data_IF_237347258767
#
_entry.id   IF_237347258767
#
_cell.length_a   1.000
_cell.length_b   1.000
_cell.length_c   1.000
_cell.angle_alpha   90.00
_cell.angle_beta   90.00
_cell.angle_gamma   90.00
#
_symmetry.space_group_name_H-M   'P 1'
#
loop_
_entity.id
_entity.type
_entity.pdbx_description
1 polymer ?
#
# COMPACT_ATOMS: atom_id res chain seq x y z
N UNK A 1 -8.49 -21.89 -0.90
CA UNK A 1 -9.67 -22.15 -0.46
C UNK A 1 -10.34 -21.36 0.48
N UNK A 2 -11.70 -20.87 0.68
CA UNK A 2 -12.45 -19.98 1.61
C UNK A 2 -12.28 -20.72 2.82
N UNK A 3 -11.99 -19.45 3.82
CA UNK A 3 -12.54 -20.06 5.40
C UNK A 3 -14.16 -20.47 5.55
N UNK A 4 -15.20 -20.36 4.93
CA UNK A 4 -16.46 -20.59 4.78
C UNK A 4 -16.04 -22.60 4.21
N UNK A 5 -15.45 -22.72 3.38
CA UNK A 5 -14.80 -23.92 3.28
C UNK A 5 -14.57 -24.64 3.63
N UNK A 6 -13.36 -24.20 4.25
CA UNK A 6 -12.85 -24.74 6.06
C UNK A 6 -13.41 -25.19 7.08
N UNK A 7 -14.34 -23.58 7.17
CA UNK A 7 -15.05 -24.43 8.19
C UNK A 7 -16.67 -25.62 8.35
N UNK A 8 -17.18 -25.45 6.54
CA UNK A 8 -17.91 -26.41 6.39
C UNK A 8 -17.58 -27.90 6.45
N UNK A 9 -16.05 -27.95 6.08
CA UNK A 9 -15.04 -29.43 6.00
C UNK A 9 -14.84 -29.73 7.71
N UNK A 10 -14.69 -28.83 8.84
CA UNK A 10 -14.76 -28.57 9.99
C UNK A 10 -16.26 -29.16 10.83
N UNK A 11 -16.75 -28.80 10.28
CA UNK A 11 -18.60 -28.74 10.47
C UNK A 11 -18.69 -30.56 10.18
N UNK A 12 -18.31 -30.48 8.92
CA UNK A 12 -18.98 -32.07 8.62
C UNK A 12 -17.53 -32.96 9.09
N UNK A 13 -16.55 -32.74 9.46
CA UNK A 13 -15.75 -33.59 10.67
C UNK A 13 -16.22 -33.62 11.41
N UNK A 14 -17.47 -33.13 12.26
CA UNK A 14 -17.46 -33.17 13.34
C UNK A 14 -19.31 -33.53 13.57
N UNK A 15 -19.93 -33.74 12.32
CA UNK A 15 -21.33 -33.90 11.94
C UNK A 15 -21.66 -33.54 11.11
N UNK A 16 -21.52 -34.68 10.08
CA UNK A 16 -21.86 -35.06 8.78
C UNK A 16 -23.15 -34.27 7.93
N UNK A 17 -23.92 -34.57 8.81
CA UNK A 17 -25.02 -34.12 8.90
C UNK A 17 -25.94 -33.08 8.62
N UNK A 18 -25.21 -32.06 9.51
CA UNK A 18 -25.46 -30.70 9.52
C UNK A 18 -24.17 -30.28 8.71
N UNK A 19 -23.15 -31.06 8.46
CA UNK A 19 -22.28 -30.21 7.39
C UNK A 19 -22.66 -30.22 5.79
N UNK A 20 -23.60 -30.91 5.46
CA UNK A 20 -23.98 -31.00 4.09
C UNK A 20 -24.98 -30.08 4.11
N UNK A 21 -25.67 -30.16 5.44
CA UNK A 21 -27.44 -29.50 5.14
C UNK A 21 -26.61 -27.76 5.10
N UNK A 22 -25.52 -27.39 5.73
CA UNK A 22 -24.86 -26.05 5.54
C UNK A 22 -24.07 -25.69 4.39
N UNK A 23 -23.89 -27.02 3.71
CA UNK A 23 -23.01 -27.04 2.48
C UNK A 23 -24.24 -26.54 0.87
N UNK A 24 -25.72 -27.17 1.42
CA UNK A 24 -26.53 -27.20 0.67
C UNK A 24 -27.17 -25.72 0.83
N UNK A 25 -27.54 -25.34 1.93
CA UNK A 25 -28.08 -23.66 2.00
C UNK A 25 -26.85 -22.89 1.63
N UNK A 26 -25.52 -23.12 1.84
CA UNK A 26 -24.79 -21.94 1.75
C UNK A 26 -24.82 -22.51 -0.04
N UNK A 27 -24.82 -23.07 -0.67
CA UNK A 27 -25.03 -23.38 -2.53
C UNK A 27 -26.10 -22.61 -2.86
N UNK A 28 -26.88 -22.41 -2.02
CA UNK A 28 -28.54 -21.62 -2.29
C UNK A 28 -28.21 -20.06 -2.42
N UNK A 29 -27.47 -19.69 -1.32
CA UNK A 29 -26.88 -18.55 -1.16
C UNK A 29 -25.81 -17.59 -1.90
N UNK A 30 -24.77 -18.83 -2.09
CA UNK A 30 -24.17 -18.25 -2.69
C UNK A 30 -23.96 -18.34 -4.13
N UNK A 31 -25.40 -18.82 -4.54
CA UNK A 31 -25.73 -18.46 -6.38
C UNK A 31 -26.55 -17.15 -6.51
N UNK A 32 -27.00 -16.39 -5.51
CA UNK A 32 -27.73 -15.32 -4.94
C UNK A 32 -26.04 -14.25 -5.45
N UNK A 33 -25.40 -13.46 -6.75
CA UNK A 33 -24.30 -12.80 -6.77
C UNK A 33 -25.18 -11.73 -6.30
N UNK A 34 -24.57 -10.73 -5.14
CA UNK A 34 -24.48 -9.31 -5.58
C UNK A 34 -24.58 -8.59 -6.55
N UNK A 35 -25.18 -7.90 -6.66
CA UNK A 35 -25.09 -7.06 -8.21
C UNK A 35 -24.15 -6.18 -8.02
N UNK A 36 -23.30 -5.58 -9.25
CA UNK A 36 -21.36 -5.25 -9.12
C UNK A 36 -20.33 -6.01 -8.65
N UNK A 37 -19.48 -5.21 -7.95
CA UNK A 37 -17.89 -6.03 -8.03
C UNK A 37 -17.94 -7.10 -7.07
N UNK A 38 -17.92 -8.56 -7.69
CA UNK A 38 -17.77 -9.31 -6.44
C UNK A 38 -16.27 -10.05 -6.78
N UNK A 39 -15.99 -10.52 -5.10
CA UNK A 39 -14.35 -10.45 -5.18
C UNK A 39 -14.32 -11.54 -3.70
N UNK A 40 -12.99 -12.28 -3.23
CA UNK A 40 -13.24 -13.08 -2.30
C UNK A 40 -12.50 -12.28 -1.23
N UNK A 41 -13.23 -12.14 -0.12
CA UNK A 41 -12.80 -11.39 1.20
C UNK A 41 -12.35 -11.38 2.12
N UNK A 42 -12.73 -13.08 2.09
CA UNK A 42 -11.60 -13.98 3.46
C UNK A 42 -10.53 -14.27 3.11
N UNK A 43 -9.38 -13.49 2.46
CA UNK A 43 -7.89 -14.38 2.82
C UNK A 43 -7.51 -13.04 3.97
N UNK A 44 -7.38 -14.26 4.83
CA UNK A 44 -6.36 -13.74 5.44
C UNK A 44 -5.06 -13.03 5.32
N UNK A 45 -4.76 -11.57 5.78
CA UNK A 45 -4.01 -10.65 5.82
C UNK A 45 -3.34 -11.17 6.78
N UNK A 46 -2.09 -11.30 6.79
CA UNK A 46 -1.08 -11.64 8.27
C UNK A 46 0.11 -10.40 8.17
N UNK A 47 -0.12 -9.50 9.35
CA UNK A 47 0.52 -8.74 9.71
C UNK A 47 1.63 -9.11 10.97
N UNK A 48 2.89 -8.80 10.16
CA UNK A 48 4.23 -9.27 11.21
C UNK A 48 4.16 -8.34 12.19
N UNK A 49 4.33 -8.21 13.58
CA UNK A 49 4.66 -7.59 14.53
C UNK A 49 5.69 -7.38 15.46
N UNK A 50 6.92 -7.06 14.52
CA UNK A 50 8.20 -7.09 15.00
C UNK A 50 8.73 -6.31 16.81
N UNK A 51 7.70 -5.62 16.79
CA UNK A 51 7.87 -5.33 18.52
C UNK A 51 7.49 -6.11 19.90
N UNK A 52 6.41 -6.46 19.40
CA UNK A 52 5.42 -7.72 20.25
C UNK A 52 6.36 -8.26 20.69
N UNK A 53 6.52 -8.81 21.96
CA UNK A 53 7.21 -9.53 22.67
C UNK A 53 6.35 -11.00 22.82
N UNK A 54 6.74 -11.80 22.60
CA UNK A 54 6.07 -13.18 22.05
C UNK A 54 5.60 -14.26 23.61
N UNK A 55 4.59 -14.73 23.41
CA UNK A 55 3.94 -15.10 24.34
C UNK A 55 3.51 -16.90 24.45
N UNK A 56 2.92 -17.39 25.75
CA UNK A 56 2.62 -18.93 24.91
C UNK A 56 1.17 -18.96 24.34
N UNK A 57 0.99 -19.09 23.24
CA UNK A 57 -0.12 -19.47 22.62
C UNK A 57 -0.25 -18.07 21.20
N UNK A 58 0.89 -17.25 21.46
CA UNK A 58 0.48 -16.12 20.25
C UNK A 58 1.40 -17.43 18.52
N UNK A 59 0.64 -16.42 17.39
CA UNK A 59 1.04 -16.93 16.36
C UNK A 59 2.35 -16.60 15.57
N UNK A 60 3.47 -16.90 15.12
CA UNK A 60 4.33 -16.67 15.06
C UNK A 60 5.04 -17.20 13.71
N UNK A 61 6.00 -16.41 12.53
CA UNK A 61 6.90 -16.83 11.65
C UNK A 61 8.20 -17.05 12.00
N UNK A 62 8.99 -18.13 11.32
CA UNK A 62 10.57 -17.94 11.94
C UNK A 62 11.15 -17.62 11.16
N UNK A 63 11.82 -16.73 11.31
CA UNK A 63 12.52 -15.77 10.92
C UNK A 63 13.97 -16.15 10.32
N UNK A 64 14.44 -16.02 8.69
CA UNK A 64 15.50 -16.55 8.57
C UNK A 64 16.81 -16.40 9.29
N UNK A 65 17.82 -16.89 9.27
CA UNK A 65 19.39 -16.71 9.94
C UNK A 65 19.43 -15.52 9.32
N UNK A 66 20.28 -14.38 10.31
CA UNK A 66 20.63 -13.24 9.50
C UNK A 66 21.86 -13.53 8.28
N UNK A 67 21.41 -13.33 7.41
CA UNK A 67 22.79 -12.72 6.26
C UNK A 67 21.98 -14.33 5.42
N UNK A 68 21.17 -15.08 5.53
CA UNK A 68 20.96 -16.02 4.15
C UNK A 68 19.73 -15.56 3.77
N UNK A 69 19.87 -15.34 1.90
CA UNK A 69 19.01 -15.52 1.37
C UNK A 69 17.89 -15.95 0.66
N UNK A 70 17.72 -17.15 2.04
CA UNK A 70 16.50 -18.07 1.92
C UNK A 70 15.51 -17.85 1.62
N UNK A 71 14.72 -18.56 1.15
CA UNK A 71 13.40 -18.35 1.22
C UNK A 71 12.47 -18.20 2.38
N UNK A 72 11.79 -17.40 2.82
CA UNK A 72 11.27 -17.01 4.26
C UNK A 72 10.45 -18.43 4.48
N UNK A 73 9.71 -18.48 5.64
CA UNK A 73 9.13 -19.92 6.35
C UNK A 73 7.92 -18.99 6.17
N UNK A 74 7.45 -19.15 5.43
CA UNK A 74 5.78 -18.51 5.93
C UNK A 74 4.70 -19.77 6.71
N UNK A 75 5.06 -20.52 6.80
CA UNK A 75 4.03 -21.26 7.58
C UNK A 75 4.03 -20.98 9.33
N UNK A 76 2.59 -20.81 9.00
CA UNK A 76 2.26 -20.28 10.68
C UNK A 76 2.13 -21.65 11.96
N UNK A 77 2.73 -20.82 12.56
CA UNK A 77 3.36 -21.68 14.04
C UNK A 77 2.87 -21.04 15.03
N UNK A 78 2.43 -21.76 16.26
CA UNK A 78 1.67 -21.54 17.18
C UNK A 78 2.47 -21.48 18.47
N UNK A 79 2.91 -20.74 19.20
CA UNK A 79 3.86 -21.11 20.60
C UNK A 79 3.10 -21.81 21.43
N UNK A 80 4.04 -22.94 22.24
CA UNK A 80 3.00 -23.97 22.81
C UNK A 80 3.70 -24.07 24.10
N UNK A 81 5.13 -23.28 24.31
CA UNK A 81 5.86 -23.33 25.51
C UNK A 81 6.71 -22.42 25.74
N UNK A 82 7.48 -21.75 26.11
CA UNK A 82 8.66 -20.89 26.39
C UNK A 82 9.69 -21.46 27.36
N UNK A 83 10.77 -21.32 26.88
CA UNK A 83 11.67 -22.37 28.18
C UNK A 83 13.05 -21.78 28.18
N UNK A 84 13.90 -21.48 28.95
CA UNK A 84 14.99 -21.03 29.24
C UNK A 84 16.31 -22.52 28.76
N UNK A 85 17.05 -22.15 27.49
CA UNK A 85 18.36 -22.86 27.49
C UNK A 85 19.08 -21.52 27.82
N UNK A 86 20.15 -22.21 28.67
CA UNK A 86 20.74 -21.57 29.18
C UNK A 86 21.03 -20.42 29.23
N UNK A 87 21.18 -18.96 28.79
CA UNK A 87 21.02 -17.46 28.96
C UNK A 87 20.25 -17.02 27.83
N UNK A 88 19.70 -17.80 26.86
CA UNK A 88 18.87 -17.62 26.13
C UNK A 88 17.20 -18.35 26.39
N UNK A 89 16.59 -17.58 25.80
CA UNK A 89 14.79 -18.48 25.48
C UNK A 89 14.74 -19.13 24.70
N UNK A 90 13.82 -20.28 24.29
CA UNK A 90 13.85 -20.48 23.04
C UNK A 90 12.34 -21.32 23.63
N UNK A 91 11.66 -21.04 22.47
CA UNK A 91 9.98 -21.44 22.25
C UNK A 91 9.93 -22.80 21.37
N UNK A 92 8.35 -23.54 22.38
CA UNK A 92 7.99 -24.82 21.09
C UNK A 92 7.04 -24.35 20.29
N UNK A 93 7.00 -24.77 19.38
CA UNK A 93 6.59 -24.63 18.28
C UNK A 93 5.23 -25.67 17.72
N UNK A 94 4.33 -25.57 17.30
CA UNK A 94 3.32 -26.36 16.81
C UNK A 94 3.19 -25.75 15.39
N UNK A 95 2.91 -27.06 14.53
CA UNK A 95 2.36 -26.32 13.05
C UNK A 95 1.02 -25.72 12.86
N UNK A 96 0.59 -24.50 12.71
CA UNK A 96 -0.96 -24.84 12.47
C UNK A 96 -1.20 -25.61 11.10
N UNK A 97 -2.53 -26.18 11.25
CA UNK A 97 -3.13 -26.83 9.49
C UNK A 97 -2.25 -28.12 9.07
N UNK A 98 -1.55 -28.55 9.64
CA UNK A 98 -0.55 -29.89 9.06
C UNK A 98 -1.52 -30.86 9.61
N UNK A 99 -1.27 -31.62 8.78
CA UNK A 99 -3.05 -33.20 9.31
C UNK A 99 -2.07 -33.94 9.98
N UNK A 100 -0.79 -33.60 10.52
CA UNK A 100 0.00 -34.39 11.68
C UNK A 100 0.93 -33.09 12.67
N UNK A 101 0.77 -33.90 14.12
CA UNK A 101 1.76 -32.72 14.67
C UNK A 101 2.80 -32.83 14.29
N UNK A 102 3.81 -31.53 13.43
CA UNK A 102 4.62 -30.80 13.49
C UNK A 102 5.41 -29.91 14.13
N UNK A 103 6.59 -30.41 15.18
CA UNK A 103 6.75 -29.42 16.13
C UNK A 103 8.26 -29.22 15.88
N UNK A 104 8.93 -27.81 16.43
CA UNK A 104 10.15 -27.32 16.58
C UNK A 104 10.46 -26.58 17.84
N UNK A 105 11.67 -26.35 17.93
CA UNK A 105 12.37 -25.55 18.48
C UNK A 105 12.80 -24.51 18.39
N UNK A 106 12.47 -23.66 18.38
CA UNK A 106 13.50 -21.89 18.00
C UNK A 106 13.95 -21.11 18.95
N UNK A 107 14.87 -20.69 18.89
CA UNK A 107 15.65 -19.03 19.82
C UNK A 107 14.14 -18.29 19.56
N UNK A 108 14.01 -17.07 20.69
CA UNK A 108 12.41 -16.63 20.78
C UNK A 108 13.12 -14.99 19.66
N UNK A 109 14.42 -14.82 19.56
CA UNK A 109 15.09 -13.61 18.83
C UNK A 109 14.86 -14.11 17.33
N UNK A 110 14.12 -15.05 16.97
CA UNK A 110 14.26 -15.46 15.36
C UNK A 110 12.58 -15.88 15.06
N UNK A 111 12.14 -15.25 16.01
CA UNK A 111 10.41 -15.39 15.92
C UNK A 111 10.09 -14.00 15.82
N UNK A 112 8.97 -13.68 14.83
CA UNK A 112 7.99 -12.62 14.49
C UNK A 112 6.74 -12.98 15.67
N UNK A 113 5.98 -12.27 16.07
CA UNK A 113 4.87 -12.51 16.07
C UNK A 113 3.69 -12.26 14.71
N UNK A 114 2.80 -12.84 14.48
CA UNK A 114 2.03 -12.96 13.23
C UNK A 114 0.39 -12.46 14.24
N UNK A 115 0.08 -11.39 13.76
CA UNK A 115 -1.53 -11.82 13.72
C UNK A 115 -2.60 -11.60 12.58
N UNK A 116 -3.40 -12.08 12.47
CA UNK A 116 -4.20 -12.72 11.54
C UNK A 116 -5.43 -11.62 11.35
N UNK A 117 -5.61 -11.07 10.24
CA UNK A 117 -6.94 -10.18 10.25
C UNK A 117 -7.96 -10.31 11.25
N UNK A 118 -8.53 -11.09 11.87
CA UNK A 118 -9.43 -11.30 12.66
C UNK A 118 -9.21 -11.56 13.92
N UNK A 119 -7.63 -11.52 14.77
CA UNK A 119 -7.02 -11.26 15.78
C UNK A 119 -7.35 -9.71 16.37
N UNK A 120 -7.74 -9.23 17.53
CA UNK A 120 -8.20 -7.93 18.11
C UNK A 120 -6.66 -7.38 18.13
N UNK A 121 -6.03 -6.14 17.23
CA UNK A 121 -4.74 -5.54 17.33
C UNK A 121 -4.99 -4.19 18.06
N UNK A 122 -4.83 -4.10 19.41
CA UNK A 122 -5.18 -2.42 20.01
C UNK A 122 -3.74 -1.88 19.18
N UNK A 123 -3.95 -1.28 18.57
CA UNK A 123 -2.71 0.00 17.90
C UNK A 123 -2.24 1.16 18.68
N UNK A 124 -0.87 1.08 19.49
CA UNK A 124 -0.27 2.00 20.28
C UNK A 124 0.62 2.72 19.16
N UNK A 125 0.54 4.76 19.60
CA UNK A 125 1.42 4.82 18.67
C UNK A 125 2.64 5.20 20.02
N UNK A 126 3.95 5.29 19.46
CA UNK A 126 4.81 5.39 20.48
C UNK A 126 5.89 6.74 19.39
N UNK A 127 6.45 7.84 19.93
CA UNK A 127 6.89 8.88 19.23
C UNK A 127 8.23 8.60 19.35
N UNK A 128 9.30 8.37 18.10
CA UNK A 128 10.44 8.08 17.85
C UNK A 128 11.44 8.92 17.61
N UNK A 129 11.04 10.27 17.52
CA UNK A 129 12.00 11.44 17.58
C UNK A 129 10.80 12.87 16.93
N UNK A 130 11.43 14.16 17.04
CA UNK A 130 10.76 15.17 16.46
C UNK A 130 12.07 15.74 15.40
N UNK A 131 11.44 16.97 14.34
CA UNK A 131 12.23 17.88 14.31
C UNK A 131 11.64 19.10 13.97
N UNK A 132 12.24 20.24 14.54
CA UNK A 132 11.57 21.72 14.65
C UNK A 132 12.14 22.53 13.93
N UNK A 133 12.34 23.22 13.26
CA UNK A 133 12.64 23.91 12.07
C UNK A 133 11.31 24.96 11.42
N UNK A 134 10.10 25.09 12.17
CA UNK A 134 8.63 25.78 11.52
C UNK A 134 8.72 26.64 12.19
N UNK A 135 9.36 27.28 13.52
CA UNK A 135 8.79 28.07 14.64
C UNK A 135 7.46 27.19 15.09
N UNK A 136 6.59 28.52 15.40
CA UNK A 136 5.35 28.99 15.24
C UNK A 136 4.18 27.86 14.42
N UNK A 137 4.88 27.02 13.67
CA UNK A 137 4.07 25.96 12.22
C UNK A 137 3.50 24.84 13.05
N UNK A 138 2.61 24.44 12.48
CA UNK A 138 1.75 22.95 13.10
C UNK A 138 2.83 22.04 12.57
N UNK A 139 2.49 21.03 13.72
CA UNK A 139 3.37 20.02 12.72
C UNK A 139 3.14 18.86 12.02
N UNK A 140 4.05 18.29 11.49
CA UNK A 140 3.74 17.27 10.24
C UNK A 140 4.14 16.14 11.17
N UNK A 141 3.14 14.87 11.04
CA UNK A 141 3.35 13.57 11.57
C UNK A 141 3.84 12.52 10.40
N UNK A 142 4.91 11.82 10.67
CA UNK A 142 5.53 10.62 10.07
C UNK A 142 4.85 9.47 10.85
N UNK A 143 3.97 8.30 10.60
CA UNK A 143 3.70 7.49 11.40
C UNK A 143 4.20 6.01 10.55
N UNK A 144 4.54 5.41 11.14
CA UNK A 144 5.78 3.86 11.10
C UNK A 144 4.42 2.99 11.32
N UNK A 145 3.72 2.30 10.45
CA UNK A 145 3.43 1.04 10.37
C UNK A 145 2.18 0.43 9.31
N UNK A 146 1.46 -0.52 9.68
CA UNK A 146 1.05 -1.35 9.03
C UNK A 146 -0.42 -0.22 8.79
N UNK A 147 -0.54 -0.07 7.18
CA UNK A 147 -1.57 1.02 7.36
C UNK A 147 -3.34 1.18 7.48
N UNK A 148 -3.70 -0.18 7.47
CA UNK A 148 -4.86 -0.18 8.34
C UNK A 148 -5.01 -0.07 9.27
N UNK A 149 -4.45 -0.14 10.02
CA UNK A 149 -4.57 -0.28 11.74
C UNK A 149 -4.23 1.53 12.06
N UNK A 150 -3.25 1.69 10.97
CA UNK A 150 -2.83 3.29 11.36
C UNK A 150 -3.95 3.81 10.90
N UNK A 151 -4.81 4.10 10.03
CA UNK A 151 -5.83 4.43 9.18
C UNK A 151 -6.71 4.08 10.50
N UNK A 152 -7.20 3.06 11.29
CA UNK A 152 -8.37 2.92 12.24
C UNK A 152 -7.71 3.33 13.26
N UNK A 153 -6.47 3.65 13.87
CA UNK A 153 -6.51 4.27 14.95
C UNK A 153 -6.53 5.84 14.75
N UNK A 154 -6.77 6.45 13.30
CA UNK A 154 -6.78 7.82 13.48
C UNK A 154 -7.93 8.30 13.08
N UNK A 155 -9.22 7.17 12.85
CA UNK A 155 -10.64 7.60 13.21
C UNK A 155 -11.09 8.07 14.49
N UNK A 156 -10.46 7.92 15.51
CA UNK A 156 -10.56 8.17 16.73
C UNK A 156 -10.83 9.70 16.75
N UNK A 157 -9.25 10.25 15.94
CA UNK A 157 -8.98 11.90 16.39
C UNK A 157 -9.32 12.80 15.53
N UNK A 158 -9.60 11.82 14.00
CA UNK A 158 -9.38 12.50 12.73
C UNK A 158 -11.02 12.21 11.63
N UNK A 159 -11.69 11.47 12.40
CA UNK A 159 -12.82 11.22 11.84
C UNK A 159 -13.63 12.62 11.24
N UNK A 160 -13.68 12.64 9.79
CA UNK A 160 -14.19 13.79 9.13
C UNK A 160 -13.48 15.00 8.55
N UNK A 161 -12.38 14.59 8.90
CA UNK A 161 -11.36 15.73 9.42
C UNK A 161 -10.28 16.10 7.98
N UNK A 162 -10.40 14.77 7.49
CA UNK A 162 -9.17 14.78 6.66
C UNK A 162 -10.11 15.45 4.77
N UNK A 163 -9.55 16.84 5.07
CA UNK A 163 -9.40 17.12 3.37
C UNK A 163 -9.19 16.94 1.94
N UNK A 164 -8.11 16.13 2.35
CA UNK A 164 -7.24 15.39 0.72
C UNK A 164 -6.64 13.89 1.25
N UNK A 165 -6.82 12.95 0.59
CA UNK A 165 -6.30 12.17 0.78
C UNK A 165 -5.60 11.61 -0.44
N UNK A 166 -4.17 11.31 -0.64
CA UNK A 166 -3.12 11.13 -1.86
C UNK A 166 -3.10 9.23 -1.39
N UNK A 167 -3.09 8.70 -2.56
CA UNK A 167 -2.36 7.20 -2.49
C UNK A 167 -1.76 7.00 -3.84
N UNK A 168 -0.77 5.92 -3.24
CA UNK A 168 0.09 5.31 -5.05
C UNK A 168 0.33 3.66 -4.38
N UNK A 169 -1.07 3.21 -4.30
CA UNK A 169 -0.99 1.58 -3.83
C UNK A 169 -0.03 0.86 -4.77
N UNK A 170 0.38 -0.62 -4.54
CA UNK A 170 0.73 -1.64 -5.50
C UNK A 170 -0.18 -1.70 -6.99
N UNK A 171 0.65 -1.81 -7.62
CA UNK A 171 -0.27 -1.30 -9.15
C UNK A 171 -0.03 -3.26 -9.62
N UNK A 172 0.24 -3.96 -8.65
CA UNK A 172 -0.60 -5.92 -8.62
C UNK A 172 0.69 -6.06 -10.32
N UNK A 173 1.57 -5.77 -10.00
CA UNK A 173 2.29 -6.06 -11.66
C UNK A 173 3.13 -7.61 -11.35
N UNK A 174 3.22 -7.83 -10.38
CA UNK A 174 4.02 -9.05 -10.52
C UNK A 174 5.77 -8.99 -10.17
N UNK A 175 5.97 -7.24 -10.35
CA UNK A 175 7.34 -7.75 -10.41
C UNK A 175 7.86 -7.58 -9.43
N UNK A 176 9.13 -8.35 -8.89
CA UNK A 176 9.59 -8.41 -7.85
C UNK A 176 10.70 -7.62 -7.44
N UNK A 177 10.47 -6.22 -8.23
CA UNK A 177 11.41 -4.91 -7.58
C UNK A 177 11.15 -4.40 -6.96
N UNK A 178 11.39 -4.72 -5.51
CA UNK A 178 11.51 -3.52 -4.24
C UNK A 178 10.72 -2.47 -4.30
N UNK A 179 9.54 -2.27 -3.26
CA UNK A 179 9.22 -1.69 -2.33
C UNK A 179 8.04 -1.54 -1.38
N UNK A 180 6.92 -2.20 -2.28
CA UNK A 180 5.57 -3.00 -1.43
C UNK A 180 6.22 -4.33 -1.21
N UNK A 181 5.22 -4.65 -0.87
CA UNK A 181 5.35 -6.54 -0.19
C UNK A 181 4.69 -6.84 -1.64
N UNK A 182 5.27 -6.84 -2.82
CA UNK A 182 4.18 -7.26 -3.78
C UNK A 182 3.96 -9.04 -3.79
N UNK A 183 4.68 -9.44 -2.65
CA UNK A 183 4.54 -11.06 -2.48
C UNK A 183 3.06 -10.90 -2.16
N UNK A 184 1.93 -10.14 -2.03
CA UNK A 184 0.62 -10.19 -1.47
C UNK A 184 0.07 -11.48 -2.84
N UNK A 185 0.67 -11.93 -3.37
CA UNK A 185 -0.46 -12.57 -4.13
C UNK A 185 0.71 -12.86 -5.44
N UNK A 186 1.33 -14.45 -5.32
CA UNK A 186 1.86 -14.85 -6.87
C UNK A 186 1.15 -14.63 -8.15
N UNK A 187 1.59 -14.64 -9.13
CA UNK A 187 1.38 -14.39 -10.49
C UNK A 187 0.52 -15.88 -11.04
N UNK A 188 0.49 -16.88 -10.54
CA UNK A 188 -0.02 -17.92 -10.80
C UNK A 188 -1.45 -18.25 -9.41
N UNK A 189 -1.46 -17.29 -8.95
CA UNK A 189 -2.70 -17.61 -7.70
C UNK A 189 -3.86 -16.84 -8.65
N UNK A 190 -4.62 -17.76 -8.85
CA UNK A 190 -6.59 -17.37 -9.66
C UNK A 190 -6.81 -16.38 -8.73
N UNK A 191 -6.54 -15.88 -7.30
CA UNK A 191 -7.24 -15.30 -6.63
C UNK A 191 -6.82 -14.18 -6.32
N UNK A 192 -5.53 -13.52 -7.02
CA UNK A 192 -4.66 -12.47 -7.45
C UNK A 192 -5.46 -11.26 -7.08
N UNK A 193 -6.11 -10.80 -8.26
CA UNK A 193 -7.10 -9.95 -8.30
C UNK A 193 -7.98 -9.36 -6.94
N UNK A 194 -8.73 -10.65 -6.48
CA UNK A 194 -9.64 -10.63 -5.27
C UNK A 194 -8.69 -10.08 -4.14
N UNK A 195 -7.50 -10.79 -3.44
CA UNK A 195 -6.81 -10.35 -2.53
C UNK A 195 -6.46 -9.27 -2.44
N UNK A 196 -5.76 -8.41 -3.72
CA UNK A 196 -5.70 -7.21 -4.13
C UNK A 196 -7.01 -6.11 -3.81
N UNK A 197 -8.08 -6.77 -4.36
CA UNK A 197 -9.41 -5.72 -3.67
C UNK A 197 -9.93 -5.95 -3.24
N UNK A 198 -9.48 -7.25 -1.70
CA UNK A 198 -9.54 -7.19 -0.72
C UNK A 198 -8.54 -6.14 0.74
N UNK A 199 -7.57 -6.43 -0.05
CA UNK A 199 -6.85 -5.34 0.85
C UNK A 199 -6.82 -3.70 0.63
N UNK A 200 -7.19 -3.73 -0.56
CA UNK A 200 -7.76 -2.07 -1.16
C UNK A 200 -9.00 -1.46 -0.34
N UNK A 201 -10.28 -2.14 -0.75
CA UNK A 201 -11.74 -2.26 0.09
C UNK A 201 -11.51 -2.00 1.41
N UNK A 202 -10.95 -2.59 2.59
CA UNK A 202 -10.52 -2.05 4.06
C UNK A 202 -9.86 -1.18 4.38
N UNK A 203 -8.59 -0.26 3.42
CA UNK A 203 -8.19 0.68 3.37
C UNK A 203 -8.81 2.17 3.02
N UNK A 204 -9.66 1.62 1.77
CA UNK A 204 -10.84 2.88 1.07
C UNK A 204 -11.49 2.75 2.13
N UNK A 205 -12.50 2.10 2.92
CA UNK A 205 -13.41 2.18 3.88
C UNK A 205 -12.88 3.09 5.07
N UNK A 206 -11.75 2.72 5.50
CA UNK A 206 -11.10 3.34 6.42
C UNK A 206 -11.04 5.09 6.22
N UNK A 207 -10.43 4.77 5.55
CA UNK A 207 -10.07 6.54 4.74
C UNK A 207 -11.66 7.33 4.25
N UNK A 208 -12.57 6.61 4.06
CA UNK A 208 -14.20 7.00 3.93
C UNK A 208 -14.54 7.63 5.53
N UNK A 209 -14.07 6.80 6.53
CA UNK A 209 -14.41 7.71 7.91
C UNK A 209 -13.29 8.68 7.89
N UNK A 210 -12.40 8.82 7.24
CA UNK A 210 -11.47 9.77 7.92
C UNK A 210 -11.93 11.11 7.30
N UNK A 211 -12.15 11.30 5.53
CA UNK A 211 -12.44 12.28 4.92
C UNK A 211 -13.29 13.11 5.35
N UNK A 212 -13.20 14.16 5.10
CA UNK A 212 -14.23 15.36 5.17
C UNK A 212 -15.20 15.08 3.94
N UNK A 213 -16.53 15.04 5.11
CA UNK A 213 -17.93 14.78 3.72
C UNK A 213 -18.36 15.96 2.89
N UNK A 214 -17.92 17.67 3.78
CA UNK A 214 -18.23 18.59 2.74
C UNK A 214 -17.86 19.08 1.81
N UNK A 215 -16.33 18.70 1.93
CA UNK A 215 -15.11 19.54 0.81
C UNK A 215 -14.27 18.22 1.23
N UNK A 216 -13.67 17.51 0.57
CA UNK A 216 -12.51 16.76 0.14
C UNK A 216 -12.62 15.68 -1.24
N UNK A 217 -11.35 15.15 -1.34
CA UNK A 217 -10.65 14.33 -2.52
C UNK A 217 -9.91 13.28 -2.01
N UNK A 218 -10.05 12.14 -2.21
CA UNK A 218 -9.76 11.11 -2.53
C UNK A 218 -8.89 11.01 -3.49
N UNK A 219 -7.81 10.88 -4.06
CA UNK A 219 -7.02 10.73 -5.28
C UNK A 219 -6.18 9.34 -5.20
N UNK A 220 -6.22 8.54 -5.89
CA UNK A 220 -5.22 6.98 -5.94
C UNK A 220 -5.22 6.74 -7.88
N UNK A 221 -3.81 6.99 -7.49
CA UNK A 221 -3.09 6.73 -8.49
C UNK A 221 -2.74 4.65 -9.00
N UNK A 222 -2.98 4.72 -10.15
CA UNK A 222 -3.13 3.29 -10.54
C UNK A 222 -2.52 2.93 -11.88
N UNK A 223 -2.10 2.01 -12.29
CA UNK A 223 -1.74 1.60 -14.11
C UNK A 223 -2.81 0.93 -14.63
N UNK A 224 -1.89 0.40 -15.79
CA UNK A 224 -3.22 -0.52 -16.72
C UNK A 224 -4.00 -1.71 -15.68
N UNK A 225 -3.19 -2.60 -15.28
CA UNK A 225 -3.61 -3.65 -14.57
C UNK A 225 -4.73 -3.44 -13.86
N UNK A 226 -4.72 -2.85 -12.83
CA UNK A 226 -6.01 -2.74 -11.98
C UNK A 226 -6.99 -1.44 -11.69
N UNK A 227 -6.62 -0.74 -13.11
CA UNK A 227 -7.58 0.55 -13.03
C UNK A 227 -9.01 0.15 -13.32
N UNK A 228 -9.29 -1.01 -13.87
CA UNK A 228 -10.93 -1.21 -14.11
C UNK A 228 -11.70 -2.06 -12.77
N UNK A 229 -10.51 -2.61 -12.26
CA UNK A 229 -11.18 -3.21 -10.71
C UNK A 229 -11.20 -2.01 -9.94
N UNK A 230 -9.74 -1.14 -9.49
CA UNK A 230 -10.52 0.40 -8.69
C UNK A 230 -11.80 0.83 -9.41
N UNK A 231 -11.73 1.05 -10.08
CA UNK A 231 -12.84 2.16 -10.84
C UNK A 231 -14.16 1.28 -10.34
N UNK A 232 -14.64 0.24 -10.49
CA UNK A 232 -15.79 -0.59 -10.23
C UNK A 232 -15.59 -0.77 -8.19
N UNK A 233 -14.44 -0.58 -7.60
CA UNK A 233 -14.66 -0.84 -6.33
C UNK A 233 -14.86 0.59 -5.72
N UNK A 234 -14.19 1.36 -6.23
CA UNK A 234 -14.58 3.21 -6.08
C UNK A 234 -15.96 3.34 -6.07
N UNK A 235 -16.52 2.86 -7.45
CA UNK A 235 -17.96 3.58 -7.41
C UNK A 235 -18.97 3.02 -6.53
N UNK A 236 -18.72 1.37 -5.82
CA UNK A 236 -19.22 0.49 -5.07
C UNK A 236 -19.22 1.03 -3.56
N UNK A 237 -17.83 1.69 -3.25
CA UNK A 237 -17.12 2.30 -1.74
C UNK A 237 -17.98 3.40 -1.83
N UNK A 238 -18.01 4.01 -2.83
CA UNK A 238 -18.24 5.75 -2.56
C UNK A 238 -19.49 5.98 -3.71
N UNK A 239 -20.57 5.80 -3.32
CA UNK A 239 -22.03 5.91 -3.84
C UNK A 239 -22.52 7.43 -4.11
N UNK A 240 -21.84 8.07 -3.54
CA UNK A 240 -22.55 9.59 -3.45
C UNK A 240 -21.57 10.30 -4.03
N UNK A 241 -20.37 9.73 -4.18
CA UNK A 241 -18.97 10.68 -4.68
C UNK A 241 -18.68 11.17 -6.39
N UNK A 242 -18.55 12.19 -6.38
CA UNK A 242 -18.11 12.50 -7.70
C UNK A 242 -16.51 11.84 -8.30
N UNK A 243 -16.75 10.80 -9.18
CA UNK A 243 -15.64 9.63 -9.55
C UNK A 243 -15.30 10.29 -10.86
N UNK A 244 -13.48 10.96 -11.27
CA UNK A 244 -13.19 10.93 -12.56
C UNK A 244 -11.88 10.60 -12.51
N UNK A 245 -11.74 10.04 -13.71
CA UNK A 245 -10.37 9.01 -13.93
C UNK A 245 -9.94 9.99 -14.91
N UNK A 246 -8.60 10.39 -14.48
CA UNK A 246 -7.75 11.20 -15.48
C UNK A 246 -6.40 10.10 -15.94
N UNK A 247 -6.18 10.35 -17.20
CA UNK A 247 -4.84 10.09 -17.64
C UNK A 247 -3.96 11.30 -17.27
N UNK A 248 -2.21 10.27 -16.73
CA UNK A 248 -1.31 10.81 -15.93
C UNK A 248 -0.20 10.55 -17.21
N UNK A 249 0.83 11.02 -18.70
CA UNK A 249 1.81 10.46 -19.71
C UNK A 249 2.88 10.36 -18.14
N UNK A 250 3.30 9.21 -18.47
CA UNK A 250 4.70 8.80 -17.73
C UNK A 250 5.90 8.73 -18.70
N UNK A 251 5.48 8.82 -19.53
CA UNK A 251 6.68 8.40 -21.01
C UNK A 251 5.68 8.65 -21.97
N UNK A 252 6.30 10.04 -22.90
CA UNK A 252 5.56 10.48 -24.56
C UNK A 252 6.04 9.72 -25.34
N UNK A 253 7.60 8.65 -25.18
CA UNK A 253 7.64 8.12 -26.50
C UNK A 253 7.57 6.97 -26.32
N UNK A 254 6.65 6.66 -25.31
CA UNK A 254 5.53 5.12 -24.68
C UNK A 254 6.82 4.45 -24.36
N UNK A 255 6.43 3.36 -23.33
CA UNK A 255 6.95 2.11 -23.00
C UNK A 255 6.89 0.64 -23.90
N UNK A 256 7.05 0.33 -24.61
CA UNK A 256 6.58 -0.88 -25.15
C UNK A 256 7.49 -2.12 -24.88
N UNK A 257 6.59 -3.31 -24.66
CA UNK A 257 7.36 -4.87 -24.76
C UNK A 257 7.25 -5.19 -25.93
N UNK A 258 8.44 -5.63 -26.28
CA UNK A 258 8.41 -6.62 -27.23
C UNK A 258 6.83 -7.48 -28.32
N UNK A 259 6.87 -6.95 -29.28
CA UNK A 259 5.64 -7.19 -29.91
C UNK A 259 4.05 -7.08 -29.57
N UNK A 260 4.37 -5.70 -28.32
CA UNK A 260 3.13 -4.90 -27.77
C UNK A 260 3.29 -3.55 -28.78
N UNK A 261 1.59 -2.80 -27.94
CA UNK A 261 2.03 -1.49 -28.22
C UNK A 261 2.82 -0.87 -26.88
N UNK A 262 2.88 -0.18 -27.69
CA UNK A 262 3.78 1.05 -26.72
C UNK A 262 2.84 1.84 -25.73
N UNK A 263 3.00 1.99 -24.24
CA UNK A 263 2.22 2.37 -23.27
C UNK A 263 2.58 4.47 -22.74
N UNK A 264 2.30 4.85 -22.97
CA UNK A 264 2.24 6.55 -22.34
C UNK A 264 1.62 6.49 -21.18
N UNK A 265 0.82 5.99 -20.72
CA UNK A 265 0.12 6.72 -20.07
C UNK A 265 0.29 5.70 -18.40
N UNK A 266 -0.36 6.05 -17.16
CA UNK A 266 -1.18 5.84 -15.93
C UNK A 266 -2.20 6.26 -15.92
N UNK A 267 -2.90 6.14 -14.88
CA UNK A 267 -4.53 6.82 -14.32
C UNK A 267 -4.22 7.39 -13.05
N UNK A 268 -5.18 8.12 -12.36
CA UNK A 268 -5.87 8.76 -11.84
C UNK A 268 -7.34 8.76 -11.25
N UNK A 269 -7.98 8.51 -10.38
CA UNK A 269 -9.05 8.65 -9.90
C UNK A 269 -9.24 9.46 -8.77
N UNK A 270 -9.69 10.76 -9.44
CA UNK A 270 -10.16 11.75 -8.22
C UNK A 270 -11.80 11.54 -7.90
N UNK A 271 -11.85 10.90 -6.65
CA UNK A 271 -13.19 10.38 -5.89
C UNK A 271 -13.28 11.87 -4.84
N UNK A 272 -14.37 12.99 -5.21
CA UNK A 272 -14.65 14.11 -4.82
C UNK A 272 -15.80 14.29 -3.60
N UNK A 273 -15.83 14.60 -2.61
CA UNK A 273 -17.42 15.14 -1.77
C UNK A 273 -17.13 16.23 -1.35
N UNK A 274 -19.00 16.53 -1.49
CA UNK A 274 -19.35 17.51 -1.38
C UNK A 274 -19.27 19.13 -2.48
N UNK A 275 -18.43 19.88 -2.15
CA UNK A 275 -18.22 21.08 -2.35
C UNK A 275 -16.42 21.07 -3.21
N UNK A 276 -16.37 20.08 -3.33
CA UNK A 276 -14.89 20.21 -3.66
C UNK A 276 -14.62 19.81 -5.26
N UNK A 277 -14.12 20.81 -5.87
CA UNK A 277 -14.48 21.28 -7.46
C UNK A 277 -12.87 21.45 -7.89
N UNK A 278 -12.86 21.38 -9.23
CA UNK A 278 -11.44 21.69 -10.01
C UNK A 278 -11.35 23.18 -9.53
N UNK A 279 -10.73 23.83 -9.81
CA UNK A 279 -10.39 25.42 -9.46
C UNK A 279 -9.59 25.42 -10.96
N UNK A 280 -10.39 26.29 -11.75
CA UNK A 280 -10.11 27.39 -12.48
C UNK A 280 -8.32 27.57 -12.93
N UNK A 281 -7.72 27.32 -13.95
CA UNK A 281 -6.29 27.83 -14.17
C UNK A 281 -6.67 29.46 -13.99
N UNK A 282 -5.15 30.33 -13.21
CA UNK A 282 -5.47 31.52 -12.69
C UNK A 282 -5.10 32.31 -14.11
N UNK A 283 -6.08 33.21 -14.60
CA UNK A 283 -6.03 34.12 -15.44
C UNK A 283 -4.10 34.95 -15.60
N UNK A 284 -3.38 33.68 -16.41
CA UNK A 284 -1.64 34.54 -16.50
C UNK A 284 -1.85 35.66 -17.37
N UNK A 285 -2.59 36.34 -17.91
CA UNK A 285 -2.30 36.88 -19.05
C UNK A 285 -1.91 38.33 -18.40
N UNK A 286 -1.68 38.89 -17.36
CA UNK A 286 -1.14 39.59 -16.76
C UNK A 286 0.89 39.52 -16.56
N UNK A 287 0.99 38.03 -16.46
CA UNK A 287 1.86 38.02 -16.22
C UNK A 287 2.86 37.21 -17.18
N UNK A 288 4.01 38.85 -17.34
CA UNK A 288 5.16 38.21 -18.34
C UNK A 288 4.65 37.28 -19.41
N UNK A 289 6.23 37.02 -20.23
CA UNK A 289 5.76 35.96 -21.26
C UNK A 289 5.57 34.91 -21.10
N UNK A 290 4.11 34.42 -21.69
CA UNK A 290 4.31 32.75 -21.79
C UNK A 290 5.52 31.90 -21.94
N UNK A 291 5.90 31.14 -20.84
CA UNK A 291 6.83 30.65 -21.01
C UNK A 291 6.20 28.77 -21.29
N UNK A 292 6.71 29.11 -22.37
CA UNK A 292 6.23 27.38 -23.20
C UNK A 292 7.22 26.22 -22.02
N UNK A 293 6.02 25.65 -20.84
CA UNK A 293 6.91 24.42 -20.62
C UNK A 293 7.12 23.60 -21.04
N UNK A 294 7.08 23.10 -22.63
CA UNK A 294 7.30 22.09 -23.43
C UNK A 294 8.82 22.63 -23.96
N UNK A 295 9.26 23.94 -23.88
CA UNK A 295 10.73 23.81 -24.03
C UNK A 295 11.90 23.35 -22.97
N UNK A 296 10.64 23.11 -21.75
CA UNK A 296 11.42 22.75 -20.16
C UNK A 296 11.33 20.86 -20.37
N UNK A 297 10.57 20.65 -20.88
CA UNK A 297 10.74 19.00 -21.39
C UNK A 297 11.87 18.73 -22.23
N UNK A 298 12.16 17.58 -21.35
CA UNK A 298 13.48 17.09 -22.18
C UNK A 298 13.20 16.57 -23.50
N UNK A 299 13.21 16.92 -24.74
CA UNK A 299 12.24 16.58 -26.01
C UNK A 299 13.19 16.44 -26.90
N UNK A 300 14.45 17.00 -26.58
CA UNK A 300 15.68 16.68 -27.97
C UNK A 300 16.75 15.90 -27.59
N UNK A 301 17.65 15.83 -28.00
CA UNK A 301 19.11 15.15 -27.41
C UNK A 301 19.96 15.40 -26.62
N UNK A 302 20.11 17.47 -26.84
CA UNK A 302 20.83 18.11 -26.22
C UNK A 302 20.44 17.94 -24.12
N UNK A 303 19.03 17.03 -24.11
CA UNK A 303 18.33 17.20 -22.72
C UNK A 303 18.72 15.50 -22.56
N UNK A 304 19.60 14.45 -22.99
CA UNK A 304 19.80 13.21 -22.96
C UNK A 304 20.60 13.16 -21.67
N UNK A 305 20.25 12.43 -20.75
CA UNK A 305 21.29 12.08 -19.76
C UNK A 305 22.18 11.22 -20.33
N UNK A 306 23.77 11.12 -20.25
CA UNK A 306 24.86 10.56 -20.89
C UNK A 306 24.24 9.15 -20.29
N UNK A 307 24.76 8.26 -21.94
CA UNK A 307 24.01 6.65 -22.01
C UNK A 307 25.44 6.38 -20.82
N UNK A 308 24.78 5.50 -19.98
CA UNK A 308 25.32 4.65 -18.64
C UNK A 308 26.89 4.91 -17.83
N UNK A 309 26.81 5.28 -16.73
CA UNK A 309 27.62 5.03 -15.41
C UNK A 309 27.59 5.61 -14.68
N UNK A 310 28.48 5.76 -13.17
CA UNK A 310 28.18 6.69 -11.77
C UNK A 310 28.66 7.60 -12.32
N UNK A 311 27.93 8.55 -12.33
CA UNK A 311 28.08 10.28 -13.06
C UNK A 311 26.95 10.32 -14.37
N UNK A 312 26.37 9.24 -15.07
CA UNK A 312 25.42 9.85 -16.04
C UNK A 312 24.06 11.02 -14.97
N UNK A 313 24.79 11.52 -14.23
CA UNK A 313 23.51 13.26 -14.17
C UNK A 313 25.39 14.10 -14.77
N UNK A 314 24.59 14.98 -15.43
CA UNK A 314 25.73 16.02 -16.17
C UNK A 314 25.71 16.98 -14.72
N UNK A 315 27.34 16.92 -14.42
CA UNK A 315 27.73 18.14 -13.44
C UNK A 315 26.78 19.36 -13.02
N UNK A 316 25.75 19.71 -13.62
CA UNK A 316 25.34 21.29 -14.11
C UNK A 316 24.15 21.13 -13.97
N UNK A 317 23.32 20.03 -13.31
CA UNK A 317 22.08 19.92 -12.85
C UNK A 317 21.32 20.33 -12.15
N UNK A 318 22.30 20.83 -10.62
CA UNK A 318 21.86 21.22 -9.50
C UNK A 318 22.33 22.78 -9.26
N UNK A 319 21.58 23.93 -9.39
CA UNK A 319 22.09 25.31 -9.66
C UNK A 319 20.66 25.84 -8.73
N UNK A 320 20.62 26.67 -7.60
CA UNK A 320 19.92 28.03 -7.47
C UNK A 320 19.30 28.26 -8.12
N UNK A 321 18.02 28.62 -7.86
CA UNK A 321 17.27 29.40 -8.75
C UNK A 321 17.27 30.76 -7.69
N UNK A 322 17.12 31.72 -8.26
CA UNK A 322 16.71 33.49 -7.56
C UNK A 322 15.53 33.97 -8.09
N UNK A 323 14.87 33.98 -6.80
CA UNK A 323 13.32 34.35 -7.08
C UNK A 323 13.32 35.44 -5.55
N UNK A 324 13.10 37.04 -6.79
CA UNK A 324 12.44 38.23 -5.60
C UNK A 324 11.30 37.63 -5.35
N UNK A 325 11.66 38.01 -3.54
CA UNK A 325 10.89 37.63 -2.32
C UNK A 325 9.08 38.75 -2.48
N UNK A 326 9.53 39.94 -3.67
CA UNK A 326 8.24 40.75 -3.42
C UNK A 326 7.30 40.68 -4.77
N UNK A 327 7.65 40.40 -5.53
CA UNK A 327 7.58 40.08 -6.64
C UNK A 327 6.87 38.61 -7.41
N UNK A 328 7.92 37.77 -6.68
CA UNK A 328 7.78 36.36 -6.91
C UNK A 328 8.81 35.58 -7.99
N UNK A 329 9.13 36.86 -8.87
CA UNK A 329 9.38 36.57 -9.98
C UNK A 329 11.22 35.74 -10.38
N UNK A 330 11.31 35.24 -10.61
CA UNK A 330 12.69 34.50 -11.46
C UNK A 330 13.75 35.57 -11.52
N UNK A 331 14.08 36.16 -10.71
CA UNK A 331 15.27 36.72 -11.25
C UNK A 331 16.75 36.32 -11.98
N UNK A 332 17.10 35.22 -11.81
CA UNK A 332 18.31 34.80 -12.77
C UNK A 332 18.28 32.88 -11.98
N UNK A 333 19.23 32.17 -12.01
CA UNK A 333 20.17 31.33 -11.80
C UNK A 333 21.88 31.61 -11.44
N UNK A 334 21.93 30.60 -10.31
CA UNK A 334 23.22 30.69 -9.64
C UNK A 334 24.04 29.25 -10.65
N UNK A 335 25.55 29.41 -10.27
CA UNK A 335 26.22 28.03 -11.01
C UNK A 335 25.90 27.14 -10.40
N UNK A 336 26.04 25.89 -11.43
CA UNK A 336 25.76 24.79 -11.16
C UNK A 336 26.75 24.56 -9.50
N UNK A 337 26.56 23.64 -8.86
CA UNK A 337 26.76 22.98 -7.63
C UNK A 337 28.15 21.86 -8.45
N UNK A 338 29.57 22.36 -7.60
CA UNK A 338 30.53 21.40 -7.82
C UNK A 338 29.91 20.02 -7.58
N UNK A 339 30.57 18.38 -8.04
CA UNK A 339 30.48 17.28 -7.73
C UNK A 339 31.45 16.97 -6.49
N UNK A 340 30.37 16.94 -5.19
CA UNK A 340 31.01 17.37 -4.17
C UNK A 340 30.41 17.36 -2.34
N UNK A 341 29.66 18.36 -3.13
CA UNK A 341 28.29 18.93 -1.77
C UNK A 341 27.35 18.31 -1.92
N UNK A 342 27.13 17.20 -2.56
CA UNK A 342 25.37 16.34 -2.40
C UNK A 342 26.12 15.48 -1.09
N UNK A 343 26.42 15.57 0.05
CA UNK A 343 26.58 14.65 1.51
C UNK A 343 25.31 14.52 1.63
#
# INVERSE_FOLDING_TARGET
>A
MSRLTDLLSQAKSKDPQLGADLEREFRVLSSRLPFGLNFERHRPEAVELPQRPIRKGDKVHVLPTRKSAENRDERLWQVRAIRKSGKNKVADLELLGAAGPESQTVAIDDLVVVAEFRDTIYPGLVSTGKVERGSDKPYHTVINGENYHVLKALTYTHRGKVDAIYIDPPYNTGAKDWKYNNDYVEADDLYRHSKWLAMMERRLLAAKELLNPTDSVLIVTIDEKEYLRLGLLLEQSFENAQITMISSIINPKGTGRSGDFARTNEYLYFVRFGASTVGTRPDESGVGNEVSWETMRRRNLASARGRKGKGACGPNQFYPIFVDIETGFITGRGEPLAAGHLE
#
